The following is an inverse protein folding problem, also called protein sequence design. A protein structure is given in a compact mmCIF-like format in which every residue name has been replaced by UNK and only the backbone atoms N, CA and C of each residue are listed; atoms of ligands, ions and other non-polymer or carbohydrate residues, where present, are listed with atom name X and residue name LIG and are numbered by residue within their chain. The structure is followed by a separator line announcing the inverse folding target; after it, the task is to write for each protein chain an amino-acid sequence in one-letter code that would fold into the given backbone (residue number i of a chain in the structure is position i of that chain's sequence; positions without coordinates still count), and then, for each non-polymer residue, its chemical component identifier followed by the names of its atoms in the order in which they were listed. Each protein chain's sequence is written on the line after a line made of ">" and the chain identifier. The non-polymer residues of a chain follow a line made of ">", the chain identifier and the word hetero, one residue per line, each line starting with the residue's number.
data_IF_203712259600
#
_entry.id   IF_203712259600
#
_cell.length_a   1.000
_cell.length_b   1.000
_cell.length_c   1.000
_cell.angle_alpha   90.00
_cell.angle_beta   90.00
_cell.angle_gamma   90.00
#
_symmetry.space_group_name_H-M   'P 1'
#
loop_
_entity.id
_entity.type
_entity.pdbx_description
1 polymer ?
#
# COMPACT_ATOMS: atom_id res chain seq x y z
N UNK A 1 42.13 64.73 36.00
CA UNK A 1 42.72 63.28 35.20
C UNK A 1 42.00 62.28 35.06
N UNK A 2 41.32 62.41 34.17
CA UNK A 2 40.22 61.12 33.50
C UNK A 2 40.83 60.44 32.49
N UNK A 3 40.51 58.78 32.83
CA UNK A 3 40.78 57.79 32.47
C UNK A 3 39.84 57.10 31.51
N UNK A 4 39.97 57.16 30.50
CA UNK A 4 39.30 56.74 29.49
C UNK A 4 39.39 55.04 29.13
N UNK A 5 38.41 54.23 29.60
CA UNK A 5 38.90 52.89 29.57
C UNK A 5 37.83 52.18 27.74
N UNK A 6 38.62 52.06 26.71
CA UNK A 6 38.10 51.59 25.87
C UNK A 6 37.84 50.03 26.16
N UNK A 7 36.21 49.62 26.08
CA UNK A 7 35.86 48.39 25.97
C UNK A 7 35.97 47.66 24.64
N UNK A 8 36.53 47.09 23.92
CA UNK A 8 36.78 46.11 22.71
C UNK A 8 35.69 45.27 22.78
N UNK A 9 34.71 45.16 22.53
CA UNK A 9 34.14 43.78 21.99
C UNK A 9 34.63 43.03 20.97
N UNK A 10 34.77 41.69 21.04
CA UNK A 10 34.78 40.97 19.92
C UNK A 10 33.84 40.13 19.81
N UNK A 11 33.86 40.62 18.34
CA UNK A 11 32.31 39.67 17.80
C UNK A 11 32.86 38.05 17.56
N UNK A 12 32.77 37.32 18.27
CA UNK A 12 32.62 35.64 17.75
C UNK A 12 31.65 34.98 17.00
N UNK A 13 32.33 34.77 15.83
CA UNK A 13 31.63 33.88 14.71
C UNK A 13 31.37 33.03 14.81
N UNK A 14 30.07 32.96 15.27
CA UNK A 14 29.44 31.14 15.63
C UNK A 14 29.27 30.46 13.83
N UNK A 15 30.45 30.22 13.40
CA UNK A 15 29.97 28.98 12.13
C UNK A 15 29.39 27.85 12.19
N UNK A 16 28.46 27.72 11.64
CA UNK A 16 27.59 26.77 11.87
C UNK A 16 27.94 25.71 10.59
N UNK A 17 28.89 24.79 11.29
CA UNK A 17 28.92 23.51 9.91
C UNK A 17 27.67 23.12 9.99
N UNK A 18 26.45 23.52 8.62
CA UNK A 18 25.33 22.91 8.32
C UNK A 18 26.40 20.59 7.82
N UNK A 19 26.13 19.90 8.69
CA UNK A 19 26.81 18.73 8.33
C UNK A 19 25.68 18.46 7.03
N UNK A 20 26.64 18.60 6.01
CA UNK A 20 25.60 17.39 4.69
C UNK A 20 25.48 16.35 4.91
N UNK A 21 23.94 15.83 5.57
CA UNK A 21 23.40 14.43 5.85
C UNK A 21 23.52 13.84 4.09
N UNK A 22 24.73 13.31 3.10
CA UNK A 22 24.55 12.48 2.53
C UNK A 22 22.97 11.53 2.59
N UNK A 23 22.27 12.30 1.26
CA UNK A 23 21.60 11.08 1.05
C UNK A 23 22.00 9.50 1.19
N UNK A 24 21.46 8.66 2.08
CA UNK A 24 21.74 7.76 2.16
C UNK A 24 20.59 6.90 0.80
N UNK A 25 21.02 6.09 -0.39
CA UNK A 25 20.61 5.59 -1.06
C UNK A 25 19.77 4.65 -0.40
N UNK A 26 18.44 4.68 -0.90
CA UNK A 26 17.43 3.24 -0.49
C UNK A 26 18.27 1.90 -0.60
N UNK A 27 18.15 0.86 0.51
CA UNK A 27 18.53 -0.35 0.54
C UNK A 27 17.82 -1.39 0.04
N UNK A 28 18.16 -2.01 -1.16
CA UNK A 28 17.17 -2.93 -1.95
C UNK A 28 17.75 -4.23 -1.74
N UNK A 29 16.85 -5.43 -1.01
CA UNK A 29 17.16 -6.07 0.20
C UNK A 29 17.29 -7.06 -1.84
N UNK A 30 17.93 -8.23 -1.30
CA UNK A 30 18.45 -9.43 -2.41
C UNK A 30 17.39 -10.59 -1.75
N UNK A 31 16.70 -11.13 -2.41
CA UNK A 31 15.70 -11.89 -1.65
C UNK A 31 15.37 -13.20 -1.96
N UNK A 32 15.27 -14.03 -1.42
CA UNK A 32 15.48 -15.50 -1.71
C UNK A 32 14.58 -16.18 -1.00
N UNK A 33 14.14 -17.68 -1.75
CA UNK A 33 13.34 -18.55 -1.16
C UNK A 33 11.41 -18.69 -1.71
N UNK A 34 10.58 -18.27 -0.84
CA UNK A 34 9.58 -18.66 -1.62
C UNK A 34 8.71 -16.65 -1.54
N UNK A 35 9.14 -16.42 -2.80
CA UNK A 35 8.99 -14.97 -3.03
C UNK A 35 8.59 -14.58 -4.92
N UNK A 36 8.29 -15.62 -5.35
CA UNK A 36 7.69 -15.97 -6.73
C UNK A 36 6.17 -15.93 -6.41
N UNK A 37 5.50 -15.80 -7.64
CA UNK A 37 4.18 -15.49 -7.88
C UNK A 37 4.15 -14.83 -7.03
N UNK A 38 4.10 -13.63 -6.33
CA UNK A 38 3.74 -12.78 -5.41
C UNK A 38 2.92 -11.37 -6.24
N UNK A 39 1.45 -11.41 -5.67
CA UNK A 39 1.19 -10.04 -6.06
C UNK A 39 0.52 -9.43 -4.72
N UNK A 40 0.03 -8.04 -4.71
CA UNK A 40 -0.06 -7.09 -3.26
C UNK A 40 0.20 -7.55 -2.59
N UNK A 41 1.58 -7.60 -1.98
CA UNK A 41 2.54 -7.83 -0.77
C UNK A 41 1.74 -7.03 0.53
N UNK A 42 1.03 -6.97 1.53
CA UNK A 42 1.27 -6.64 2.77
C UNK A 42 2.32 -6.96 3.63
N UNK A 43 3.49 -6.51 3.93
CA UNK A 43 3.82 -7.26 5.45
C UNK A 43 3.66 -6.48 6.78
N UNK A 44 4.09 -6.81 7.76
CA UNK A 44 3.52 -7.06 9.03
C UNK A 44 4.64 -7.32 9.98
N UNK A 45 4.68 -7.39 10.92
CA UNK A 45 5.76 -7.74 11.86
C UNK A 45 5.47 -8.14 13.29
N UNK A 46 5.65 -9.29 13.99
CA UNK A 46 5.05 -10.06 15.18
C UNK A 46 6.31 -10.13 15.32
N UNK A 47 6.94 -9.98 16.83
CA UNK A 47 8.19 -10.09 17.79
C UNK A 47 9.25 -10.06 16.54
N UNK A 48 10.45 -10.87 16.53
CA UNK A 48 11.42 -10.88 15.64
C UNK A 48 10.92 -11.11 14.31
N UNK A 49 9.77 -11.78 13.61
CA UNK A 49 9.19 -12.53 12.33
C UNK A 49 8.55 -11.45 12.32
N UNK A 50 9.11 -11.20 10.83
CA UNK A 50 8.43 -10.36 9.36
C UNK A 50 7.17 -11.85 8.79
N UNK A 51 6.32 -11.12 8.18
CA UNK A 51 4.87 -11.88 7.48
C UNK A 51 4.52 -11.11 6.58
N UNK A 52 4.83 -11.61 5.35
CA UNK A 52 3.97 -10.79 4.04
C UNK A 52 2.65 -11.82 3.53
N UNK A 53 1.50 -11.45 3.40
CA UNK A 53 0.40 -12.06 2.89
C UNK A 53 0.53 -11.48 0.93
N UNK A 54 -0.20 -12.67 0.45
CA UNK A 54 -0.04 -11.97 -0.67
C UNK A 54 -1.14 -12.44 -1.85
N UNK A 55 -2.05 -12.15 -2.40
CA UNK A 55 -3.18 -12.38 -3.36
C UNK A 55 -2.84 -13.70 -3.96
N UNK A 56 -4.36 -14.25 -3.90
CA UNK A 56 -4.73 -15.47 -4.71
C UNK A 56 -4.46 -16.91 -3.79
N UNK A 57 -4.66 -17.49 -4.67
CA UNK A 57 -4.34 -18.71 -4.16
C UNK A 57 -3.16 -19.46 -3.87
N UNK A 58 -3.27 -20.27 -2.62
CA UNK A 58 -1.97 -20.96 -2.24
C UNK A 58 -2.27 -22.70 -2.80
N UNK A 59 -0.63 -22.95 -3.46
CA UNK A 59 -0.59 -24.51 -4.16
C UNK A 59 -1.36 -25.81 -2.95
N UNK A 60 -1.97 -25.88 -2.08
CA UNK A 60 -2.69 -26.20 -0.94
C UNK A 60 -4.12 -26.10 -1.45
N UNK A 61 -4.74 -24.66 -1.93
CA UNK A 61 -5.78 -24.63 -2.25
C UNK A 61 -6.77 -23.85 -1.70
N UNK A 62 -6.09 -23.60 -0.60
CA UNK A 62 -6.32 -22.36 0.61
C UNK A 62 -6.29 -20.67 0.02
N UNK A 63 -6.13 -19.53 0.43
CA UNK A 63 -6.61 -18.33 -0.04
C UNK A 63 -4.62 -17.85 0.76
N UNK A 64 -4.79 -16.73 0.56
CA UNK A 64 -3.80 -16.09 0.84
C UNK A 64 -2.29 -16.33 1.19
N UNK A 65 -1.39 -16.66 0.78
CA UNK A 65 -0.39 -17.05 0.68
C UNK A 65 0.63 -16.66 2.44
N UNK A 66 0.87 -17.00 3.33
CA UNK A 66 2.04 -16.51 4.46
C UNK A 66 3.33 -16.83 4.29
N UNK A 67 3.81 -15.20 4.07
CA UNK A 67 5.52 -15.65 4.28
C UNK A 67 6.09 -14.84 5.41
N UNK A 68 6.72 -15.95 5.57
CA UNK A 68 7.86 -14.97 6.84
C UNK A 68 9.49 -15.20 6.76
N UNK A 69 10.02 -14.23 7.95
CA UNK A 69 11.22 -14.15 7.42
C UNK A 69 11.89 -13.34 9.09
N UNK A 70 12.81 -14.25 9.46
CA UNK A 70 13.89 -13.51 10.22
C UNK A 70 14.75 -12.44 10.21
N UNK A 71 15.14 -12.37 8.66
CA UNK A 71 16.23 -11.61 8.48
C UNK A 71 15.66 -10.61 7.05
N UNK A 72 14.55 -10.18 6.57
CA UNK A 72 13.54 -9.96 5.60
C UNK A 72 14.34 -10.55 3.87
N UNK A 73 15.54 -11.28 3.59
CA UNK A 73 15.95 -11.48 2.66
C UNK A 73 15.87 -13.37 2.26
N UNK A 74 15.61 -13.85 3.35
CA UNK A 74 15.22 -15.40 3.17
C UNK A 74 13.57 -15.52 3.50
N UNK A 75 12.87 -15.86 2.70
CA UNK A 75 11.56 -15.83 2.99
C UNK A 75 10.87 -17.33 2.88
N UNK A 76 10.32 -17.94 3.25
CA UNK A 76 9.32 -19.59 3.96
C UNK A 76 8.20 -19.51 4.02
N UNK A 77 7.69 -20.19 3.26
CA UNK A 77 6.22 -20.57 3.07
C UNK A 77 6.12 -21.17 4.75
N UNK A 78 5.17 -20.07 5.54
CA UNK A 78 4.82 -20.45 6.40
C UNK A 78 3.12 -20.58 7.18
N UNK A 79 2.18 -20.51 5.68
CA UNK A 79 0.64 -20.80 6.07
C UNK A 79 -0.05 -20.12 5.30
N UNK A 80 -1.10 -20.42 5.36
CA UNK A 80 -2.66 -19.67 4.69
C UNK A 80 -3.62 -18.93 5.87
N UNK A 81 -4.27 -18.03 5.67
CA UNK A 81 -4.92 -17.32 5.85
C UNK A 81 -6.51 -18.24 5.73
N UNK A 82 -7.09 -18.39 4.96
CA UNK A 82 -8.26 -19.61 4.84
C UNK A 82 -8.12 -20.17 3.76
N UNK A 83 -8.71 -21.94 4.01
CA UNK A 83 -8.80 -22.98 3.68
C UNK A 83 -9.40 -23.00 2.54
N UNK A 84 -10.49 -21.90 2.34
CA UNK A 84 -11.01 -21.86 1.12
C UNK A 84 -12.16 -20.23 0.99
N UNK A 85 -12.52 -20.15 0.27
CA UNK A 85 -13.17 -18.79 0.03
C UNK A 85 -14.61 -18.61 0.68
N UNK A 86 -15.00 -17.99 1.82
CA UNK A 86 -16.03 -17.70 2.44
C UNK A 86 -17.28 -18.45 1.44
N UNK A 87 -18.56 -18.81 2.08
CA UNK A 87 -19.05 -19.97 1.53
C UNK A 87 -20.22 -18.08 1.12
N UNK A 88 -20.76 -17.57 1.84
CA UNK A 88 -21.23 -16.06 1.89
C UNK A 88 -20.54 -15.56 0.31
N UNK A 89 -19.20 -15.04 0.26
CA UNK A 89 -17.99 -14.40 -0.77
C UNK A 89 -19.03 -15.18 -2.47
N UNK A 90 -18.96 -16.66 -2.45
CA UNK A 90 -19.52 -17.68 -3.36
C UNK A 90 -21.21 -17.31 -3.58
N UNK A 91 -21.55 -16.65 -2.37
CA UNK A 91 -23.13 -16.82 -3.03
C UNK A 91 -23.18 -15.11 -3.65
N UNK A 92 -22.38 -14.03 -2.65
CA UNK A 92 -22.81 -12.72 -3.30
C UNK A 92 -22.05 -12.49 -4.72
N UNK A 93 -21.01 -13.30 -4.95
CA UNK A 93 -20.21 -12.68 -6.11
C UNK A 93 -19.98 -14.15 -6.76
N UNK A 94 -20.87 -15.15 -7.37
CA UNK A 94 -21.11 -16.31 -7.73
C UNK A 94 -19.43 -16.37 -9.01
N UNK A 95 -18.86 -17.09 -8.99
CA UNK A 95 -17.60 -17.32 -9.98
C UNK A 95 -16.29 -16.63 -9.23
N UNK A 96 -15.89 -15.90 -8.29
CA UNK A 96 -15.29 -15.56 -7.53
C UNK A 96 -14.39 -17.01 -7.23
N UNK A 97 -12.69 -16.61 -7.62
CA UNK A 97 -12.10 -17.59 -7.87
C UNK A 97 -10.53 -17.25 -6.76
N UNK A 98 -10.56 -16.56 -6.47
CA UNK A 98 -9.36 -15.90 -5.47
C UNK A 98 -9.57 -14.28 -4.73
N UNK A 99 -9.40 -14.57 -3.80
CA UNK A 99 -9.33 -13.33 -2.67
C UNK A 99 -8.37 -12.59 -3.22
N UNK A 100 -8.08 -11.63 -2.63
CA UNK A 100 -7.11 -10.10 -3.65
C UNK A 100 -6.87 -9.04 -2.27
N UNK A 101 -5.80 -8.92 -2.49
CA UNK A 101 -5.00 -7.32 -2.12
C UNK A 101 -5.63 -7.49 -0.68
N UNK A 102 -4.72 -8.56 0.32
CA UNK A 102 -4.51 -8.15 1.62
C UNK A 102 -4.31 -6.87 2.09
N UNK A 103 -4.97 -6.07 3.21
CA UNK A 103 -4.04 -5.39 4.25
C UNK A 103 -4.20 -5.49 5.57
N UNK A 104 -2.89 -6.30 6.27
CA UNK A 104 -3.31 -6.74 7.78
C UNK A 104 -2.07 -5.46 8.76
N UNK A 105 -3.15 -5.05 9.88
CA UNK A 105 -2.63 -4.43 10.55
C UNK A 105 -2.68 -5.02 12.12
N UNK A 106 -2.19 -4.43 13.14
CA UNK A 106 -2.59 -4.78 14.82
C UNK A 106 -3.35 -3.65 15.40
N UNK A 107 -4.74 -4.14 15.39
CA UNK A 107 -5.54 -2.99 16.33
C UNK A 107 -5.98 -3.96 17.50
N UNK A 108 -6.22 -3.36 18.02
CA UNK A 108 -7.50 -3.21 19.61
C UNK A 108 -6.75 -4.41 19.94
N UNK A 109 -5.47 -5.10 20.33
CA UNK A 109 -4.94 -6.67 20.40
C UNK A 109 -5.27 -7.99 19.87
N UNK A 110 -6.30 -7.59 18.83
CA UNK A 110 -6.06 -8.61 17.49
C UNK A 110 -5.34 -7.92 16.16
N UNK A 111 -4.71 -8.86 15.34
CA UNK A 111 -4.78 -8.58 13.62
C UNK A 111 -5.26 -8.63 13.11
N UNK A 112 -5.95 -7.70 11.92
CA UNK A 112 -6.93 -7.02 11.25
C UNK A 112 -6.64 -7.01 9.61
N UNK A 113 -7.09 -8.00 8.48
CA UNK A 113 -6.63 -8.24 7.56
C UNK A 113 -8.26 -7.40 6.93
N UNK A 114 -7.91 -6.95 6.25
CA UNK A 114 -8.86 -6.44 5.07
C UNK A 114 -8.92 -6.80 3.92
N UNK A 115 -9.73 -7.13 3.18
CA UNK A 115 -9.29 -7.97 1.62
C UNK A 115 -10.24 -7.66 0.84
N UNK A 116 -10.01 -8.11 -0.22
CA UNK A 116 -10.69 -7.92 -1.18
C UNK A 116 -11.48 -9.14 -1.94
N UNK A 117 -12.24 -9.59 -2.72
CA UNK A 117 -13.26 -10.15 -3.28
C UNK A 117 -14.11 -9.05 -4.44
N UNK A 118 -13.48 -10.38 -6.09
CA UNK A 118 -14.33 -9.41 -7.16
C UNK A 118 -14.30 -10.20 -8.18
N UNK A 119 -14.58 -9.91 -9.02
CA UNK A 119 -14.85 -10.60 -11.28
C UNK A 119 -13.25 -9.37 -11.34
N UNK A 120 -12.73 -10.40 -12.53
CA UNK A 120 -11.81 -9.41 -13.44
C UNK A 120 -12.00 -8.34 -14.16
N UNK A 121 -11.75 -6.88 -13.84
CA UNK A 121 -12.80 -5.95 -15.27
C UNK A 121 -13.89 -5.66 -14.33
N UNK A 122 -14.79 -5.94 -13.35
CA UNK A 122 -16.13 -5.52 -12.72
C UNK A 122 -15.66 -4.55 -11.48
N UNK A 123 -16.54 -3.91 -11.01
CA UNK A 123 -16.61 -3.18 -9.85
C UNK A 123 -17.99 -3.49 -9.23
N UNK A 124 -18.56 -4.82 -9.38
CA UNK A 124 -19.19 -5.85 -8.41
C UNK A 124 -18.63 -6.04 -7.97
N UNK A 125 -17.72 -5.37 -7.01
CA UNK A 125 -16.45 -5.97 -5.68
C UNK A 125 -17.27 -5.48 -4.29
N UNK A 126 -15.89 -6.18 -3.25
CA UNK A 126 -16.62 -5.77 -2.00
C UNK A 126 -15.01 -6.39 -1.14
N UNK A 127 -14.88 -5.63 0.15
CA UNK A 127 -14.10 -5.47 1.05
C UNK A 127 -14.60 -6.18 2.16
N UNK A 128 -14.18 -7.32 3.19
CA UNK A 128 -14.54 -8.40 4.24
C UNK A 128 -13.04 -8.01 4.84
N UNK A 129 -13.56 -8.08 6.33
CA UNK A 129 -12.31 -8.31 7.36
C UNK A 129 -12.25 -9.58 7.83
N UNK A 130 -10.91 -10.29 7.74
CA UNK A 130 -10.72 -10.76 8.97
C UNK A 130 -10.13 -10.60 9.98
N UNK A 131 -9.76 -11.49 11.25
CA UNK A 131 -8.95 -10.98 12.23
C UNK A 131 -8.46 -12.63 12.58
N UNK A 132 -7.04 -12.48 13.73
CA UNK A 132 -6.34 -13.17 14.08
C UNK A 132 -6.06 -12.96 15.06
N UNK A 133 -5.71 -14.05 16.49
CA UNK A 133 -4.56 -13.12 17.75
C UNK A 133 -3.30 -13.28 17.47
N UNK A 134 -2.78 -13.95 16.70
CA UNK A 134 -1.16 -14.17 16.39
C UNK A 134 -0.94 -14.33 15.04
N UNK A 135 0.19 -13.95 14.74
CA UNK A 135 0.41 -14.55 13.04
C UNK A 135 1.50 -15.45 13.22
N UNK A 136 2.08 -15.95 14.41
CA UNK A 136 2.63 -17.47 14.24
C UNK A 136 1.66 -18.24 14.23
N UNK A 137 1.95 -19.14 13.09
CA UNK A 137 1.35 -20.26 12.57
C UNK A 137 1.28 -21.50 13.09
N UNK A 138 2.34 -21.41 14.33
CA UNK A 138 2.36 -22.85 15.17
C UNK A 138 1.91 -22.51 16.64
N UNK A 139 1.22 -21.37 16.90
CA UNK A 139 0.32 -21.08 18.12
C UNK A 139 -1.04 -22.23 18.14
N UNK A 140 -1.24 -22.37 19.17
CA UNK A 140 -2.58 -22.65 19.33
C UNK A 140 -3.63 -21.77 18.72
N UNK A 141 -3.40 -20.44 18.92
CA UNK A 141 -4.62 -19.40 19.23
C UNK A 141 -4.22 -18.75 17.61
N UNK A 142 -3.74 -19.33 16.38
CA UNK A 142 -3.34 -19.25 15.28
C UNK A 142 -5.21 -19.78 14.57
N UNK A 143 -5.60 -18.61 14.66
CA UNK A 143 -6.96 -18.94 13.51
C UNK A 143 -7.65 -17.46 12.97
N UNK A 144 -7.51 -17.55 11.74
CA UNK A 144 -7.99 -16.21 11.12
C UNK A 144 -9.68 -16.44 10.81
N UNK A 145 -10.52 -15.64 11.59
CA UNK A 145 -11.81 -15.40 11.70
C UNK A 145 -12.46 -14.85 10.69
N UNK A 146 -13.24 -14.99 9.71
CA UNK A 146 -13.34 -13.90 8.84
C UNK A 146 -14.96 -13.67 9.50
N UNK A 147 -14.87 -12.26 9.14
CA UNK A 147 -15.79 -10.89 10.20
C UNK A 147 -17.00 -10.89 8.64
N UNK A 148 -17.02 -10.91 7.68
CA UNK A 148 -18.12 -10.97 6.41
C UNK A 148 -17.84 -9.63 6.12
N UNK A 149 -18.59 -8.95 5.58
CA UNK A 149 -18.65 -7.70 4.39
C UNK A 149 -18.36 -6.41 5.33
N UNK A 150 -17.73 -5.31 4.61
CA UNK A 150 -16.74 -4.02 5.73
C UNK A 150 -17.46 -3.06 4.23
N UNK A 151 -17.63 -3.15 2.94
CA UNK A 151 -17.85 -2.36 1.84
C UNK A 151 -18.20 -3.38 0.39
N UNK A 152 -19.16 -2.89 0.11
CA UNK A 152 -19.30 -3.25 -1.88
C UNK A 152 -19.61 -2.10 -2.48
N UNK A 153 -19.01 -2.27 -3.52
CA UNK A 153 -19.50 -1.65 -4.80
C UNK A 153 -20.04 -2.15 -6.10
N UNK A 154 -21.70 -2.14 -6.43
CA UNK A 154 -22.51 -2.09 -7.62
C UNK A 154 -22.03 -1.51 -8.86
N UNK A 155 -22.32 -2.20 -10.07
CA UNK A 155 -22.27 -1.72 -11.14
C UNK A 155 -22.56 -0.25 -11.65
N UNK A 156 -23.37 0.44 -10.90
CA UNK A 156 -23.79 1.46 -10.98
C UNK A 156 -23.29 2.75 -10.55
N UNK A 157 -22.19 1.99 -9.40
CA UNK A 157 -21.29 2.92 -8.71
C UNK A 157 -20.20 3.44 -9.42
N UNK A 158 -19.55 4.58 -8.92
CA UNK A 158 -18.50 4.96 -10.17
C UNK A 158 -17.07 5.10 -9.20
N UNK A 159 -17.03 4.03 -8.55
CA UNK A 159 -15.81 3.69 -7.75
C UNK A 159 -15.97 1.80 -7.66
N UNK A 160 -14.82 1.11 -7.68
CA UNK A 160 -14.08 -0.01 -7.39
C UNK A 160 -14.20 -0.50 -5.83
N UNK A 161 -14.74 -1.31 -5.09
CA UNK A 161 -14.23 -1.74 -3.41
C UNK A 161 -13.53 -2.47 -3.90
N UNK A 162 -12.64 -2.58 -3.88
CA UNK A 162 -10.96 -3.31 -3.97
C UNK A 162 -9.77 -2.71 -3.66
N UNK A 163 -8.55 -2.90 -3.26
CA UNK A 163 -7.58 -2.98 -2.79
C UNK A 163 -7.39 -1.81 -1.68
N UNK A 164 -7.79 -2.65 -0.14
CA UNK A 164 -7.98 -1.68 1.05
C UNK A 164 -6.61 -1.60 1.67
N UNK A 165 -6.65 -0.39 2.29
CA UNK A 165 -5.66 -0.10 3.24
C UNK A 165 -6.24 0.55 4.16
N UNK A 166 -6.11 0.09 5.47
CA UNK A 166 -6.15 0.76 6.63
C UNK A 166 -5.00 1.56 7.30
N UNK A 167 -5.45 3.16 7.48
CA UNK A 167 -5.35 4.25 8.22
C UNK A 167 -5.45 4.75 9.74
N UNK A 168 -4.28 4.57 10.43
CA UNK A 168 -5.17 5.31 11.72
C UNK A 168 -4.69 6.89 11.35
N UNK A 169 -4.98 7.69 11.59
CA UNK A 169 -4.94 9.28 11.79
C UNK A 169 -4.24 9.55 13.31
N UNK A 170 -3.39 10.58 12.69
CA UNK A 170 -2.40 10.62 14.38
C UNK A 170 -3.48 11.71 15.44
N UNK A 171 -5.36 11.81 15.15
CA UNK A 171 -6.10 12.10 15.57
C UNK A 171 -6.81 10.38 16.44
N UNK A 172 -6.16 9.62 16.07
CA UNK A 172 -6.92 8.49 16.26
C UNK A 172 -7.90 7.99 15.81
N UNK A 173 -8.24 8.39 14.67
CA UNK A 173 -9.47 8.14 13.95
C UNK A 173 -8.82 7.15 12.80
N UNK A 174 -9.85 5.92 12.84
CA UNK A 174 -9.52 5.09 11.62
C UNK A 174 -10.30 4.99 10.76
N UNK A 175 -9.75 4.82 9.69
CA UNK A 175 -9.88 4.36 8.09
C UNK A 175 -9.94 3.76 7.26
N UNK A 176 -10.94 3.45 6.32
CA UNK A 176 -10.43 2.67 5.05
C UNK A 176 -10.39 3.24 3.59
N UNK A 177 -9.52 3.43 3.76
CA UNK A 177 -8.68 3.48 1.64
C UNK A 177 -8.70 2.48 1.00
N UNK A 178 -9.54 2.79 -0.33
CA UNK A 178 -9.36 1.66 -1.20
C UNK A 178 -9.91 2.28 -3.08
N UNK A 179 -9.78 1.26 -3.97
CA UNK A 179 -10.28 2.10 -5.16
C UNK A 179 -9.37 1.32 -6.29
N UNK A 180 -10.17 1.38 -7.38
CA UNK A 180 -9.22 0.79 -8.55
C UNK A 180 -9.91 1.31 -9.57
N UNK A 181 -9.39 1.60 -10.84
CA UNK A 181 -9.91 2.30 -11.98
C UNK A 181 -10.95 3.06 -11.42
N UNK A 182 -12.37 3.44 -12.28
CA UNK A 182 -13.17 4.24 -12.80
C UNK A 182 -13.04 6.04 -11.79
N UNK A 183 -13.48 6.24 -10.64
CA UNK A 183 -13.50 7.11 -10.21
C UNK A 183 -12.12 7.33 -9.22
N UNK A 184 -11.44 6.74 -9.35
CA UNK A 184 -10.23 6.39 -8.64
C UNK A 184 -10.28 5.59 -7.07
N UNK A 185 -9.44 6.68 -6.32
CA UNK A 185 -9.26 6.37 -4.89
C UNK A 185 -9.96 6.55 -4.00
N UNK A 186 -10.71 5.54 -3.12
CA UNK A 186 -11.88 6.31 -2.26
C UNK A 186 -11.06 6.28 -0.65
N UNK A 187 -12.09 6.62 0.16
CA UNK A 187 -12.06 6.72 1.99
C UNK A 187 -13.18 7.06 2.36
N UNK A 188 -13.35 6.03 3.43
CA UNK A 188 -14.52 5.88 4.52
C UNK A 188 -13.96 5.41 5.55
N UNK A 189 -14.34 6.50 6.61
CA UNK A 189 -14.75 6.32 7.94
C UNK A 189 -14.84 4.65 8.54
N UNK A 190 -13.74 4.67 8.93
CA UNK A 190 -14.49 3.10 10.01
C UNK A 190 -14.58 3.58 12.06
N UNK A 191 -15.22 2.37 12.32
CA UNK A 191 -15.70 2.31 13.77
C UNK A 191 -14.25 1.87 14.42
N UNK A 192 -13.42 2.44 15.37
CA UNK A 192 -12.62 1.78 15.94
C UNK A 192 -12.80 0.67 16.76
N UNK A 193 -14.03 0.40 17.18
CA UNK A 193 -14.48 -1.13 17.88
C UNK A 193 -14.65 -1.89 16.91
N UNK A 194 -15.22 -1.69 15.82
CA UNK A 194 -15.11 -2.85 15.18
C UNK A 194 -14.79 -3.29 13.96
N UNK A 195 -14.09 -2.44 13.58
CA UNK A 195 -13.20 -2.06 12.80
C UNK A 195 -13.91 -2.32 11.23
N UNK A 196 -15.50 -1.97 10.93
CA UNK A 196 -16.60 -1.63 10.18
C UNK A 196 -16.64 -0.33 10.11
N UNK A 197 -17.65 -0.06 9.01
CA UNK A 197 -18.21 1.31 8.17
C UNK A 197 -18.50 2.20 9.39
N UNK A 198 -18.28 3.28 10.26
CA UNK A 198 -18.68 4.13 10.82
C UNK A 198 -19.86 4.29 10.25
N UNK A 199 -21.47 4.44 10.94
CA UNK A 199 -22.52 4.95 11.10
C UNK A 199 -22.46 6.14 11.65
N UNK A 200 -22.14 7.13 11.71
CA UNK A 200 -21.73 8.30 12.15
C UNK A 200 -21.28 9.28 11.16
N UNK A 201 -20.36 8.71 10.55
CA UNK A 201 -19.55 9.36 9.15
C UNK A 201 -19.73 8.58 7.86
N UNK A 202 -20.73 8.44 7.41
CA UNK A 202 -20.98 7.91 6.23
C UNK A 202 -20.27 8.67 4.42
N UNK A 203 -19.58 9.92 4.89
CA UNK A 203 -18.62 10.51 3.62
C UNK A 203 -17.70 9.63 3.00
N UNK A 204 -18.34 9.75 1.53
CA UNK A 204 -17.07 8.81 0.93
C UNK A 204 -16.26 10.13 0.17
N UNK A 205 -15.22 9.96 1.01
CA UNK A 205 -13.73 10.75 0.45
C UNK A 205 -13.31 10.43 -1.34
N UNK A 206 -12.88 11.69 -1.79
CA UNK A 206 -12.08 10.65 -3.12
C UNK A 206 -10.76 11.76 -3.41
N UNK A 207 -10.00 10.87 -3.31
CA UNK A 207 -8.42 11.05 -2.95
C UNK A 207 -7.56 11.30 -3.95
N UNK A 208 -7.58 10.50 -5.16
CA UNK A 208 -6.94 10.45 -6.26
C UNK A 208 -7.46 9.79 -7.71
N UNK A 209 -7.33 10.35 -8.53
CA UNK A 209 -8.02 9.63 -9.96
C UNK A 209 -6.93 10.02 -11.12
N UNK A 210 -6.90 9.36 -12.04
CA UNK A 210 -6.24 9.87 -13.15
C UNK A 210 -7.02 11.01 -13.77
N UNK A 211 -6.14 11.84 -14.31
CA UNK A 211 -6.62 12.73 -15.98
C UNK A 211 -7.19 11.75 -16.92
N UNK A 212 -8.05 12.13 -17.82
CA UNK A 212 -8.44 12.18 -19.06
C UNK A 212 -7.40 12.43 -20.30
N UNK A 213 -6.41 11.37 -20.63
CA UNK A 213 -6.02 12.44 -22.33
C UNK A 213 -6.35 12.84 -22.90
N UNK A 214 -6.16 13.64 -23.48
CA UNK A 214 -6.68 14.51 -25.06
C UNK A 214 -7.47 13.22 -25.87
N UNK A 215 -6.58 13.01 -26.10
CA UNK A 215 -6.46 11.67 -27.19
C UNK A 215 -7.24 10.20 -27.16
N UNK A 216 -7.75 9.84 -25.40
CA UNK A 216 -8.17 8.88 -24.71
C UNK A 216 -8.89 7.37 -25.52
N UNK A 217 -8.16 6.59 -25.15
CA UNK A 217 -9.24 5.68 -26.23
C UNK A 217 -10.08 4.81 -25.45
N UNK A 218 -11.34 5.03 -26.46
CA UNK A 218 -12.62 4.45 -25.43
C UNK A 218 -12.16 3.16 -24.78
N UNK A 219 -13.48 3.15 -23.91
CA UNK A 219 -13.45 1.96 -22.91
C UNK A 219 -13.48 0.80 -23.77
N UNK A 220 -12.68 -0.49 -23.60
CA UNK A 220 -13.23 -1.89 -24.27
C UNK A 220 -14.47 -2.23 -23.87
N UNK A 221 -15.39 -2.83 -24.18
CA UNK A 221 -16.65 -3.30 -23.98
C UNK A 221 -16.22 -4.39 -22.65
N UNK A 222 -17.36 -3.16 -21.37
CA UNK A 222 -17.16 -3.96 -20.38
C UNK A 222 -16.42 -3.99 -19.19
N UNK A 223 -15.20 -3.01 -19.96
CA UNK A 223 -14.29 -2.92 -18.91
C UNK A 223 -13.95 -1.43 -18.69
N UNK A 224 -13.25 -1.02 -17.65
CA UNK A 224 -12.86 0.69 -17.62
C UNK A 224 -11.86 0.57 -18.52
N UNK A 225 -11.51 2.18 -19.34
CA UNK A 225 -10.43 2.63 -20.15
C UNK A 225 -9.48 2.44 -19.24
N UNK A 226 -7.98 1.89 -20.07
CA UNK A 226 -7.15 1.98 -19.69
C UNK A 226 -6.56 3.12 -18.83
N UNK A 227 -6.87 4.52 -19.71
CA UNK A 227 -6.05 5.73 -18.99
C UNK A 227 -6.33 5.94 -17.29
N UNK A 228 -7.73 4.74 -16.76
CA UNK A 228 -8.56 5.04 -15.88
C UNK A 228 -7.20 4.58 -14.78
N UNK A 229 -6.40 3.84 -14.88
CA UNK A 229 -5.51 3.00 -14.21
C UNK A 229 -4.94 3.79 -13.14
N UNK A 230 -5.34 3.08 -12.32
CA UNK A 230 -5.03 4.07 -10.61
C UNK A 230 -6.20 3.04 -9.72
N UNK A 231 -5.13 2.15 -8.60
CA UNK A 231 -5.35 1.42 -7.84
C UNK A 231 -4.06 1.03 -6.85
N UNK A 232 -4.41 0.31 -5.52
CA UNK A 232 -3.45 -0.84 -4.93
C UNK A 232 -3.28 1.04 -3.73
N UNK A 233 -3.78 1.52 -3.17
CA UNK A 233 -3.77 2.97 -2.16
C UNK A 233 -3.51 2.30 -1.04
N UNK A 234 -1.91 3.12 -0.57
CA UNK A 234 -1.59 3.10 0.55
C UNK A 234 -1.31 4.21 1.43
N UNK A 235 -2.02 4.23 2.52
CA UNK A 235 -1.19 6.12 2.96
C UNK A 235 -0.59 5.52 4.51
N UNK A 236 0.57 6.06 4.66
CA UNK A 236 1.44 6.40 5.95
C UNK A 236 1.47 7.84 6.43
N UNK A 237 2.13 8.07 7.58
CA UNK A 237 1.91 9.42 7.86
C UNK A 237 3.24 9.43 8.62
N UNK A 238 4.26 10.48 8.04
CA UNK A 238 5.84 10.80 8.79
C UNK A 238 6.26 12.64 8.04
N UNK A 239 6.48 12.94 8.88
CA UNK A 239 7.43 14.40 9.08
C UNK A 239 6.11 15.27 9.06
N UNK A 240 5.25 15.30 9.35
CA UNK A 240 3.82 15.78 9.55
C UNK A 240 3.24 16.00 8.00
N UNK A 241 3.61 14.98 7.34
CA UNK A 241 2.50 14.90 6.55
C UNK A 241 1.73 13.39 6.05
N UNK A 242 0.79 13.49 5.71
CA UNK A 242 0.15 11.74 4.96
C UNK A 242 0.70 11.75 3.66
N UNK A 243 1.01 10.36 2.84
CA UNK A 243 1.53 10.43 1.76
C UNK A 243 0.74 8.84 1.32
N UNK A 244 0.40 9.40 0.55
CA UNK A 244 -0.45 8.83 -0.48
C UNK A 244 0.19 7.73 -1.75
N UNK A 245 0.32 6.38 -1.72
CA UNK A 245 1.20 5.59 -2.40
C UNK A 245 -0.37 5.47 -2.89
N UNK A 246 0.02 5.47 -4.55
CA UNK A 246 -1.10 4.32 -5.60
C UNK A 246 -0.10 3.94 -6.85
N UNK A 247 -0.78 2.76 -7.86
CA UNK A 247 -0.25 1.96 -8.01
C UNK A 247 -0.85 2.98 -9.73
N UNK A 248 -0.10 3.18 -11.18
CA UNK A 248 -0.58 3.40 -12.27
C UNK A 248 -0.38 2.24 -13.31
N UNK A 249 -1.19 2.31 -14.06
CA UNK A 249 -1.00 1.88 -15.07
C UNK A 249 -1.76 0.20 -15.12
N UNK A 250 -1.12 -0.83 -15.80
CA UNK A 250 -1.81 -1.65 -15.95
C UNK A 250 -0.94 -3.00 -15.41
N UNK A 251 -1.46 -3.65 -14.02
CA UNK A 251 -0.84 -4.97 -13.40
C UNK A 251 -1.39 -6.09 -14.66
N UNK A 252 -0.86 -7.29 -14.26
CA UNK A 252 -1.29 -8.83 -14.70
C UNK A 252 -1.07 -8.95 -15.68
N UNK A 253 0.09 -8.49 -16.59
CA UNK A 253 0.13 -8.69 -17.73
C UNK A 253 1.58 -9.19 -18.10
N UNK A 254 2.04 -9.68 -17.18
CA UNK A 254 3.74 -10.65 -17.36
C UNK A 254 4.51 -9.18 -17.95
N UNK A 255 5.33 -9.77 -18.87
CA UNK A 255 6.13 -9.09 -19.87
C UNK A 255 5.33 -7.27 -20.56
N UNK A 256 3.82 -7.72 -20.48
CA UNK A 256 3.14 -6.38 -21.04
C UNK A 256 2.84 -5.24 -20.05
N UNK A 257 3.28 -5.87 -18.71
CA UNK A 257 2.86 -4.83 -17.62
C UNK A 257 3.49 -3.57 -17.31
N UNK A 258 2.79 -2.61 -16.80
CA UNK A 258 3.30 -0.74 -16.81
C UNK A 258 3.06 -0.19 -15.64
N UNK A 259 2.59 -1.14 -15.03
CA UNK A 259 3.09 -0.34 -13.80
C UNK A 259 3.61 0.49 -13.06
N UNK A 260 3.59 1.00 -12.23
CA UNK A 260 4.59 2.37 -11.52
C UNK A 260 3.42 2.67 -10.16
N UNK A 261 4.53 3.05 -8.96
CA UNK A 261 4.37 3.17 -8.08
C UNK A 261 4.53 4.84 -8.42
N UNK A 262 3.29 5.83 -7.97
CA UNK A 262 3.79 6.84 -7.95
C UNK A 262 3.40 7.79 -6.06
N UNK A 263 3.51 8.33 -6.00
CA UNK A 263 3.62 9.26 -4.32
C UNK A 263 2.93 10.60 -4.41
N UNK A 264 1.49 11.22 -3.43
CA UNK A 264 1.59 12.27 -3.14
C UNK A 264 1.35 12.59 -1.90
N UNK A 265 1.07 13.64 -0.63
CA UNK A 265 1.21 14.12 0.69
C UNK A 265 0.19 14.90 0.21
N UNK A 266 -0.30 15.52 1.55
CA UNK A 266 -1.67 15.75 2.46
C UNK A 266 -1.13 16.27 3.71
N UNK A 267 -1.67 17.83 4.48
CA UNK A 267 -1.31 17.81 5.76
C UNK A 267 -2.41 16.74 6.29
N UNK A 268 -3.58 16.90 6.06
CA UNK A 268 -5.11 16.04 6.31
C UNK A 268 -5.13 14.75 5.43
N UNK A 269 -5.44 13.56 6.62
CA UNK A 269 -5.52 12.13 5.70
C UNK A 269 -6.54 12.43 4.56
N UNK A 270 -8.02 12.94 4.79
CA UNK A 270 -8.94 13.30 3.74
C UNK A 270 -8.16 13.81 2.43
N UNK A 271 -6.94 14.29 2.65
CA UNK A 271 -6.50 15.20 1.39
C UNK A 271 -6.63 17.20 1.72
N UNK A 272 -6.67 17.86 0.42
CA UNK A 272 -5.90 17.43 -0.90
C UNK A 272 -4.71 16.97 -0.93
N UNK A 273 -4.25 16.04 -1.75
CA UNK A 273 -3.25 15.54 -2.05
C UNK A 273 -2.39 15.80 -2.95
N UNK A 274 -1.29 16.39 -3.08
CA UNK A 274 -0.55 16.84 -4.08
C UNK A 274 0.88 16.01 -4.40
N UNK A 275 1.38 16.16 -5.27
CA UNK A 275 2.25 15.58 -5.87
C UNK A 275 4.01 16.99 -5.96
N UNK A 276 4.72 16.13 -6.03
CA UNK A 276 6.26 17.63 -5.61
C UNK A 276 5.98 18.19 -6.25
N UNK A 277 5.56 18.70 -7.69
CA UNK A 277 5.23 19.81 -8.20
C UNK A 277 3.88 20.68 -8.16
N UNK A 278 3.25 20.32 -7.03
CA UNK A 278 1.61 20.84 -6.02
C UNK A 278 0.69 20.53 -6.97
N UNK A 279 0.87 19.64 -8.11
CA UNK A 279 -0.74 19.26 -8.72
C UNK A 279 -1.31 18.07 -7.77
N UNK A 280 -2.88 18.82 -7.83
CA UNK A 280 -3.51 17.93 -7.47
C UNK A 280 -3.42 15.92 -7.65
N UNK A 281 -3.65 15.33 -6.75
CA UNK A 281 -3.90 14.26 -7.16
C UNK A 281 -5.37 13.57 -8.14
N UNK A 282 -6.36 14.66 -7.53
CA UNK A 282 -7.62 14.89 -8.05
C UNK A 282 -7.69 15.26 -9.23
N UNK A 283 -6.40 15.96 -10.07
CA UNK A 283 -6.41 16.37 -11.04
C UNK A 283 -5.44 15.57 -11.98
N UNK A 284 -4.95 14.40 -11.60
CA UNK A 284 -3.78 13.14 -12.06
C UNK A 284 -2.66 13.69 -11.88
N UNK A 285 -2.21 14.49 -10.92
CA UNK A 285 -0.75 14.90 -10.17
C UNK A 285 -0.44 13.88 -9.54
N UNK A 286 0.89 13.33 -9.35
CA UNK A 286 1.47 11.96 -8.90
C UNK A 286 3.08 12.00 -9.13
N UNK A 287 4.00 11.94 -8.48
CA UNK A 287 5.41 12.15 -8.37
C UNK A 287 5.66 10.55 -8.43
N UNK A 288 6.28 9.59 -9.34
CA UNK A 288 7.06 8.73 -9.55
C UNK A 288 7.65 8.20 -8.51
N UNK A 289 7.43 7.19 -7.86
CA UNK A 289 8.40 6.48 -6.85
C UNK A 289 9.28 5.39 -7.62
N UNK A 290 8.70 4.14 -7.91
CA UNK A 290 8.93 3.10 -8.26
C UNK A 290 8.79 3.19 -9.90
N UNK A 291 9.44 2.38 -11.12
CA UNK A 291 9.16 2.55 -12.54
C UNK A 291 10.08 1.41 -12.87
N UNK A 292 9.66 0.97 -13.57
CA UNK A 292 10.78 -0.46 -14.67
C UNK A 292 11.84 -0.35 -14.83
N UNK A 293 12.81 -1.52 -15.04
CA UNK A 293 13.81 -1.11 -14.79
C UNK A 293 14.33 -2.33 -16.64
N UNK A 294 16.02 -2.42 -16.39
CA UNK A 294 16.13 -3.50 -17.45
C UNK A 294 15.69 -5.23 -16.73
N UNK A 295 15.69 -5.18 -15.69
CA UNK A 295 15.53 -6.56 -14.82
C UNK A 295 14.08 -6.80 -14.53
N UNK A 296 13.11 -5.73 -14.13
CA UNK A 296 12.15 -5.65 -13.67
C UNK A 296 10.67 -4.90 -14.17
N UNK A 297 9.51 -5.29 -14.60
CA UNK A 297 8.75 -4.51 -15.03
C UNK A 297 7.15 -4.12 -14.04
N UNK A 298 7.05 -2.92 -14.13
CA UNK A 298 5.85 -3.36 -13.91
C UNK A 298 5.87 -3.21 -12.26
N UNK A 299 6.09 -2.63 -11.27
CA UNK A 299 6.41 -2.20 -9.75
C UNK A 299 5.62 -1.83 -9.39
N UNK A 300 4.71 -2.71 -8.14
CA UNK A 300 3.16 -2.05 -7.61
C UNK A 300 2.73 -2.65 -6.86
N UNK A 301 1.33 -2.45 -6.28
CA UNK A 301 0.44 -3.03 -5.30
C UNK A 301 1.42 -3.20 -4.38
N UNK A 302 1.96 -2.18 -3.65
CA UNK A 302 2.89 -1.67 -3.10
C UNK A 302 2.09 -2.03 -1.09
N UNK A 303 2.86 -2.35 -0.35
CA UNK A 303 2.84 -1.86 1.28
C UNK A 303 3.86 -1.56 1.90
N UNK A 304 3.28 -0.43 3.11
CA UNK A 304 4.28 -0.25 3.51
C UNK A 304 4.28 -0.30 5.28
N UNK A 305 5.53 -0.53 5.79
CA UNK A 305 5.74 -0.91 7.05
C UNK A 305 6.41 0.40 7.48
N UNK A 306 6.06 0.98 8.47
CA UNK A 306 6.71 2.34 9.63
C UNK A 306 7.01 1.74 10.49
N UNK A 307 8.58 1.69 10.94
CA UNK A 307 9.25 1.03 11.64
C UNK A 307 9.59 1.86 12.67
N UNK A 308 9.79 1.95 14.12
CA UNK A 308 10.83 2.36 15.01
C UNK A 308 12.09 3.16 14.49
N UNK A 309 12.41 4.55 14.99
CA UNK A 309 14.01 4.86 14.12
C UNK A 309 13.97 4.90 12.86
N UNK A 310 12.87 5.25 11.85
CA UNK A 310 13.08 5.15 10.64
C UNK A 310 13.63 4.32 10.04
N UNK A 311 13.62 2.74 9.95
CA UNK A 311 13.62 1.70 9.58
C UNK A 311 12.45 1.22 8.47
N UNK A 312 12.04 2.06 7.76
CA UNK A 312 10.69 2.46 6.83
C UNK A 312 10.76 1.46 6.00
N UNK A 313 9.61 0.47 5.51
CA UNK A 313 10.41 -0.82 4.40
C UNK A 313 8.78 -0.54 3.46
N UNK A 314 9.15 -0.40 2.25
CA UNK A 314 8.23 -0.85 1.47
C UNK A 314 8.09 -2.18 0.68
N UNK A 315 6.89 -3.08 0.52
CA UNK A 315 7.13 -4.23 -0.24
C UNK A 315 6.14 -4.22 -1.37
N UNK A 316 6.36 -4.33 -2.31
CA UNK A 316 5.86 -4.49 -3.43
C UNK A 316 6.21 -6.02 -4.08
N UNK A 317 5.13 -6.17 -5.60
CA UNK A 317 5.50 -6.98 -6.95
C UNK A 317 6.61 -6.46 -7.61
N UNK A 318 7.11 -7.01 -8.67
CA UNK A 318 7.36 -6.66 -10.43
C UNK A 318 7.51 -8.15 -10.73
N UNK A 319 7.39 -8.05 -12.14
CA UNK A 319 7.57 -8.90 -13.14
C UNK A 319 8.82 -8.78 -13.62
N UNK A 320 9.28 -10.20 -13.21
CA UNK A 320 10.93 -10.45 -14.13
C UNK A 320 10.67 -10.28 -15.48
N UNK A 321 11.40 -8.99 -16.38
CA UNK A 321 11.75 -8.84 -17.55
C UNK A 321 12.30 -9.65 -19.26
N UNK A 322 12.75 -11.15 -18.65
CA UNK A 322 13.15 -11.94 -18.68
C UNK A 322 11.59 -13.55 -18.85
N UNK A 323 11.05 -13.35 -17.96
CA UNK A 323 10.21 -14.82 -17.99
C UNK A 323 8.53 -14.23 -17.71
N UNK A 324 8.77 -12.70 -17.27
CA UNK A 324 7.10 -11.68 -16.86
C UNK A 324 6.30 -12.52 -15.44
N UNK A 325 7.42 -13.30 -15.25
CA UNK A 325 6.86 -13.96 -13.77
C UNK A 325 6.93 -12.57 -12.23
N UNK A 326 5.80 -12.48 -11.53
CA UNK A 326 5.63 -11.96 -10.68
C UNK A 326 6.72 -11.95 -9.74
N UNK A 327 6.81 -11.29 -9.12
CA UNK A 327 7.87 -11.99 -7.41
C UNK A 327 8.11 -10.20 -6.26
N UNK A 328 8.01 -10.97 -5.65
CA UNK A 328 8.18 -10.17 -4.40
C UNK A 328 9.23 -9.38 -4.15
N UNK A 329 9.63 -8.03 -4.33
CA UNK A 329 10.35 -6.83 -4.02
C UNK A 329 10.43 -6.54 -2.59
N UNK A 330 11.38 -5.70 -2.00
CA UNK A 330 11.70 -5.04 -0.88
C UNK A 330 12.78 -3.96 -0.84
N UNK A 331 12.80 -3.18 -0.12
CA UNK A 331 13.54 -1.94 -0.02
C UNK A 331 12.97 -0.89 1.14
N UNK A 332 13.93 -0.38 1.63
CA UNK A 332 13.77 0.91 2.71
C UNK A 332 13.33 1.90 1.23
N UNK A 333 12.64 2.94 2.84
CA UNK A 333 12.39 4.26 2.00
C UNK A 333 13.52 4.88 2.93
N UNK A 334 14.03 6.13 1.97
CA UNK A 334 14.33 7.02 2.61
C UNK A 334 13.56 8.46 2.30
N UNK A 335 13.89 9.32 3.79
CA UNK A 335 12.70 10.37 3.56
C UNK A 335 14.13 11.46 3.53
N UNK A 336 14.54 11.75 2.64
CA UNK A 336 15.58 12.56 2.17
C UNK A 336 15.14 13.48 1.71
N UNK A 337 14.74 15.15 2.14
CA UNK A 337 14.11 16.17 1.00
C UNK A 337 12.47 16.45 1.48
N UNK A 338 12.48 15.20 2.40
CA UNK A 338 11.00 15.20 2.36
C UNK A 338 9.48 14.77 1.72
N UNK A 339 10.65 13.84 0.72
CA UNK A 339 9.65 13.04 -0.06
C UNK A 339 10.33 11.58 -0.27
N UNK A 340 9.88 10.47 -0.63
CA UNK A 340 10.16 8.95 -0.14
C UNK A 340 10.97 8.37 -1.55
N UNK A 341 12.17 7.93 -1.09
CA UNK A 341 12.40 7.17 -2.08
C UNK A 341 12.99 5.81 -1.68
N UNK A 342 12.82 4.89 -2.78
CA UNK A 342 12.68 3.65 -2.85
C UNK A 342 13.38 2.88 -3.93
N UNK A 343 13.82 2.16 -4.06
CA UNK A 343 14.65 0.85 -4.55
C UNK A 343 14.50 -0.15 -5.64
N UNK A 344 14.56 -0.22 -6.67
CA UNK A 344 14.22 -1.48 -7.37
C UNK A 344 15.56 -2.42 -7.66
N UNK A 345 15.68 -3.66 -7.83
CA UNK A 345 17.20 -4.42 -7.94
C UNK A 345 17.28 -4.20 -9.59
N UNK A 346 18.39 -3.54 -9.47
CA UNK A 346 18.79 -3.15 -10.80
C UNK A 346 19.27 -4.67 -11.81
#
# INVERSE_FOLDING_TARGET
>A
MFAHWKASLGFAVLLMIAGDASAQSPHVYTLSGDVAFTHDPSITKDGKTWYVFATGKTPEGGQFAIRCSDDLEHWKRCGQVFDAIPDWIQKRSPGTKDLWAPDVSYENHEYRMYYAYSLFGKNTSGIALGVNKTLDPTSPDFKWVDKGLVLESKAEDNFNAIDPNFIRDHKGQDWLVFGSFWDGIKMRRLDKSTGLLSSTDTTLYSLARRAQPPDAAPAPPGLPPNWEAIEAPFIVFHGGYYYLFTSWDLCCRGLKSTYKTVVGRAKVVTGPYVDETGKPLLEGGGTPLLVANSRWLGPGGESIWMGPKDEDLIVFHAYDAKTGRPSMQLSTIDWTGDWPHAGLEP
#
